data_IF_777996720604
#
_entry.id   IF_777996720604
#
_cell.length_a   1.000
_cell.length_b   1.000
_cell.length_c   1.000
_cell.angle_alpha   90.00
_cell.angle_beta   90.00
_cell.angle_gamma   90.00
#
_symmetry.space_group_name_H-M   'P 1'
#
loop_
_entity.id
_entity.type
_entity.pdbx_description
1 polymer ?
#
# COMPACT_ATOMS: atom_id res chain seq x y z
N UNK A 1 -13.58 -1.42 24.21
CA UNK A 1 -12.41 -0.94 23.55
C UNK A 1 -11.74 -0.72 22.30
N UNK A 2 -12.35 -2.22 21.57
CA UNK A 2 -11.73 -2.31 20.10
C UNK A 2 -11.94 -1.48 19.18
N UNK A 3 -12.88 -0.93 19.24
CA UNK A 3 -13.83 -0.10 18.19
C UNK A 3 -12.97 1.22 17.53
N UNK A 4 -12.14 1.85 18.21
CA UNK A 4 -11.25 2.74 17.73
C UNK A 4 -9.69 2.04 17.63
N UNK A 5 -9.28 0.78 17.41
CA UNK A 5 -8.03 0.57 17.49
C UNK A 5 -8.75 0.35 16.27
N UNK A 6 -9.21 -0.40 15.28
CA UNK A 6 -10.27 -0.78 14.24
C UNK A 6 -10.24 0.10 13.64
N UNK A 7 -10.91 1.12 13.88
CA UNK A 7 -10.86 2.35 13.06
C UNK A 7 -9.90 3.44 12.96
N UNK A 8 -8.57 3.27 13.76
CA UNK A 8 -7.39 3.87 13.52
C UNK A 8 -6.73 3.22 12.00
N UNK A 9 -6.75 1.91 12.70
CA UNK A 9 -6.45 0.70 11.57
C UNK A 9 -6.88 1.07 10.09
N UNK A 10 -8.18 1.55 9.70
CA UNK A 10 -8.78 1.58 8.72
C UNK A 10 -8.63 2.65 8.09
N UNK A 11 -8.66 3.78 9.01
CA UNK A 11 -8.18 5.03 8.30
C UNK A 11 -6.48 5.03 7.81
N UNK A 12 -5.85 4.55 8.58
CA UNK A 12 -4.19 4.02 8.53
C UNK A 12 -3.87 3.15 6.98
N UNK A 13 -5.05 2.25 6.61
CA UNK A 13 -4.92 1.09 5.26
C UNK A 13 -5.75 2.20 4.23
N UNK A 14 -6.95 2.64 4.70
CA UNK A 14 -7.34 4.02 3.42
C UNK A 14 -6.48 5.36 2.87
N UNK A 15 -5.51 5.62 4.16
CA UNK A 15 -4.71 7.04 3.85
C UNK A 15 -3.28 6.41 2.58
N UNK A 16 -2.48 5.07 3.49
CA UNK A 16 -1.54 4.78 2.95
C UNK A 16 -1.82 3.82 1.15
N UNK A 17 -3.00 3.40 1.49
CA UNK A 17 -3.70 3.10 0.24
C UNK A 17 -3.43 4.17 -1.09
N UNK A 18 -4.31 5.03 -0.62
CA UNK A 18 -4.29 6.57 -1.78
C UNK A 18 -3.38 6.97 -1.98
N UNK A 19 -2.25 7.35 -0.29
CA UNK A 19 -0.69 7.95 -0.83
C UNK A 19 0.20 7.26 -2.16
N UNK A 20 -0.13 5.97 -1.15
CA UNK A 20 0.88 4.79 -2.11
C UNK A 20 0.27 4.79 -3.76
N UNK A 21 -0.81 4.92 -3.84
CA UNK A 21 -1.54 5.12 -5.40
C UNK A 21 -0.92 6.60 -6.00
N UNK A 22 -1.69 7.20 -5.50
CA UNK A 22 -0.98 8.90 -5.74
C UNK A 22 0.56 8.78 -6.11
N UNK A 23 1.47 8.29 -5.12
CA UNK A 23 2.65 8.46 -5.28
C UNK A 23 3.17 7.46 -6.71
N UNK A 24 2.42 6.47 -6.69
CA UNK A 24 3.28 5.38 -7.80
C UNK A 24 2.67 5.88 -9.49
N UNK A 25 1.24 6.41 -9.53
CA UNK A 25 0.82 7.02 -10.33
C UNK A 25 2.07 8.26 -10.85
N UNK A 26 2.71 9.01 -10.25
CA UNK A 26 3.69 10.23 -10.62
C UNK A 26 5.51 9.31 -10.64
N UNK A 27 5.16 8.12 -10.20
CA UNK A 27 6.82 7.62 -10.61
C UNK A 27 6.73 6.84 -11.60
N UNK A 28 8.52 7.27 -12.48
CA UNK A 28 8.49 6.83 -13.55
C UNK A 28 8.84 5.58 -13.46
N UNK A 29 8.57 4.78 -14.67
CA UNK A 29 8.39 3.18 -14.90
C UNK A 29 9.47 2.39 -14.52
N UNK A 30 10.98 3.03 -14.05
CA UNK A 30 11.86 1.76 -13.59
C UNK A 30 12.32 2.05 -12.38
N UNK A 31 11.29 3.11 -11.77
CA UNK A 31 11.19 2.64 -10.01
C UNK A 31 10.18 1.68 -9.91
N UNK A 32 8.82 2.07 -10.80
CA UNK A 32 7.42 1.11 -10.65
C UNK A 32 8.01 -0.35 -10.79
N UNK A 33 9.07 -0.77 -11.83
CA UNK A 33 9.33 -2.33 -12.06
C UNK A 33 10.74 -2.56 -11.73
N UNK A 34 11.28 -1.64 -10.47
CA UNK A 34 12.34 -1.97 -9.64
C UNK A 34 11.98 -3.49 -8.54
N UNK A 35 13.19 -4.14 -8.40
CA UNK A 35 13.02 -5.73 -8.44
C UNK A 35 12.25 -5.43 -6.72
N UNK A 36 12.63 -4.46 -5.90
CA UNK A 36 12.26 -4.38 -4.22
C UNK A 36 10.78 -3.92 -4.60
N UNK A 37 10.29 -3.06 -5.77
CA UNK A 37 8.50 -2.96 -5.28
C UNK A 37 7.81 -3.91 -6.04
N UNK A 38 8.33 -5.15 -6.96
CA UNK A 38 7.52 -5.97 -7.36
C UNK A 38 7.64 -7.24 -6.54
N UNK A 39 8.78 -7.55 -5.68
CA UNK A 39 8.41 -8.28 -4.12
C UNK A 39 7.89 -7.44 -3.26
N UNK A 40 7.57 -6.13 -3.09
CA UNK A 40 6.53 -5.61 -2.33
C UNK A 40 4.60 -5.72 -2.51
N UNK A 41 4.76 -5.68 -3.85
CA UNK A 41 3.33 -6.03 -4.73
C UNK A 41 3.27 -7.59 -4.59
N UNK A 42 4.10 -8.43 -4.46
CA UNK A 42 4.03 -10.13 -4.83
C UNK A 42 3.66 -10.30 -3.02
N UNK A 43 4.06 -9.80 -2.11
CA UNK A 43 3.59 -9.53 -0.51
C UNK A 43 2.29 -9.31 0.06
N UNK A 44 1.97 -7.89 -0.69
CA UNK A 44 0.93 -7.54 -0.54
C UNK A 44 -0.44 -8.31 -1.13
N UNK A 45 -0.32 -8.92 -2.48
CA UNK A 45 -1.05 -9.94 -3.05
C UNK A 45 -1.43 -11.38 -2.41
N UNK A 46 -0.42 -11.36 -1.68
CA UNK A 46 0.01 -12.75 -0.63
C UNK A 46 -1.08 -12.35 0.29
N UNK A 47 -1.03 -11.34 0.99
CA UNK A 47 -1.59 -10.67 2.13
C UNK A 47 -2.97 -10.25 2.17
N UNK A 48 -3.95 -10.07 0.27
CA UNK A 48 -4.65 -9.62 0.70
C UNK A 48 -5.58 -10.73 -0.31
N UNK A 49 -5.14 -11.50 -0.76
CA UNK A 49 -5.28 -12.60 -1.31
C UNK A 49 -6.35 -13.43 -0.48
#
# INVERSE_FOLDING_TARGET
QLKHRRFSLNIRKHFFTVRVTEHCHRLPREVVESPSLEIFKRNLDMVLG
#
